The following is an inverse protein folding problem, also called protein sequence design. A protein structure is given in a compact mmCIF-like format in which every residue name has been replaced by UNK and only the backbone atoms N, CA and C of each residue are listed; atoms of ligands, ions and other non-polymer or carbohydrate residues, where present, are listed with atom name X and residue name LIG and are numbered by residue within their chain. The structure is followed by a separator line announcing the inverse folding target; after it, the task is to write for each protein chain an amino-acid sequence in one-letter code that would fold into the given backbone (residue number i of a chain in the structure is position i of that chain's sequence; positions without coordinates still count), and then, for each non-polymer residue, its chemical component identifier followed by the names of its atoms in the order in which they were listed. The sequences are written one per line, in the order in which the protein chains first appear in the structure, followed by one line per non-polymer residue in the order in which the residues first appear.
data_IF_543764749791
#
_entry.id   IF_543764749791
#
_cell.length_a   1.000
_cell.length_b   1.000
_cell.length_c   1.000
_cell.angle_alpha   90.00
_cell.angle_beta   90.00
_cell.angle_gamma   90.00
#
_symmetry.space_group_name_H-M   'P 1'
#
loop_
_entity.id
_entity.type
_entity.pdbx_description
1 polymer ?
#
# COMPACT_ATOMS: atom_id res chain seq x y z
N UNK A 1 7.57 7.51 -2.25
CA UNK A 1 6.87 9.04 -2.98
C UNK A 1 6.17 9.36 -1.93
N UNK A 2 5.51 8.63 -0.67
CA UNK A 2 4.53 9.52 0.06
C UNK A 2 5.30 10.19 1.30
N UNK A 3 6.26 9.75 1.64
CA UNK A 3 7.02 10.43 2.99
C UNK A 3 7.68 11.59 2.03
N UNK A 4 8.53 11.59 1.57
CA UNK A 4 9.13 12.59 0.43
C UNK A 4 8.09 14.00 -0.38
N UNK A 5 6.64 13.27 -0.39
CA UNK A 5 6.39 14.38 -1.53
C UNK A 5 5.00 15.28 -0.65
N UNK A 6 4.65 14.11 0.01
CA UNK A 6 3.37 14.87 1.38
C UNK A 6 4.17 15.03 2.41
N UNK A 7 5.21 14.42 3.25
CA UNK A 7 5.45 14.84 4.35
C UNK A 7 6.91 15.71 4.64
N UNK A 8 7.15 15.81 2.78
CA UNK A 8 8.71 16.85 2.50
C UNK A 8 9.41 16.25 3.19
N UNK A 9 9.90 15.19 3.73
CA UNK A 9 11.07 14.21 4.30
C UNK A 9 11.81 13.89 3.17
N UNK A 10 13.29 14.04 3.46
CA UNK A 10 14.51 14.21 2.29
C UNK A 10 14.36 12.37 2.46
N UNK A 11 14.43 11.69 3.09
CA UNK A 11 14.36 10.16 3.48
C UNK A 11 13.00 9.92 4.29
N UNK A 12 12.78 8.42 4.57
CA UNK A 12 11.66 7.62 4.84
C UNK A 12 11.67 8.27 6.47
N UNK A 13 10.69 8.57 7.08
CA UNK A 13 10.43 9.13 8.54
C UNK A 13 10.01 7.57 8.73
N UNK A 14 10.03 7.69 10.61
CA UNK A 14 10.25 6.68 11.21
C UNK A 14 8.83 5.85 11.15
N UNK A 15 8.40 7.14 11.04
CA UNK A 15 6.40 6.33 11.01
C UNK A 15 6.13 5.77 9.35
N UNK A 16 7.20 6.35 8.50
CA UNK A 16 6.53 5.23 6.94
C UNK A 16 7.70 4.24 6.92
N UNK A 17 8.66 4.16 7.67
CA UNK A 17 9.32 3.15 7.95
C UNK A 17 8.98 1.85 8.53
N UNK A 18 8.27 2.62 9.53
CA UNK A 18 7.44 0.97 10.78
C UNK A 18 5.93 0.53 9.62
N UNK A 19 5.25 1.43 8.62
CA UNK A 19 4.74 0.78 7.85
C UNK A 19 4.78 0.19 7.41
N UNK A 20 6.33 0.67 6.28
CA UNK A 20 6.68 -0.44 5.42
C UNK A 20 7.29 -1.51 6.01
N UNK A 21 8.00 -1.28 6.69
CA UNK A 21 8.46 -2.87 7.47
C UNK A 21 7.06 -3.78 8.34
N UNK A 22 6.24 -3.01 8.75
CA UNK A 22 5.24 -3.96 8.85
C UNK A 22 3.90 -4.46 7.88
N UNK A 23 4.10 -3.84 6.44
CA UNK A 23 3.59 -4.19 5.25
C UNK A 23 4.85 -5.67 5.10
N UNK A 24 5.98 -5.67 4.70
CA UNK A 24 7.22 -6.29 4.22
C UNK A 24 6.91 -7.41 5.20
N UNK A 25 6.69 -7.59 6.36
CA UNK A 25 6.23 -8.77 7.56
C UNK A 25 5.32 -9.47 7.23
N UNK A 26 4.09 -8.40 6.98
CA UNK A 26 2.80 -9.46 6.35
C UNK A 26 2.57 -9.86 5.46
N UNK A 27 3.36 -9.80 4.19
CA UNK A 27 3.75 -10.46 3.29
C UNK A 27 4.63 -11.51 3.25
N UNK A 28 5.52 -11.47 3.69
CA UNK A 28 6.63 -12.54 4.19
C UNK A 28 5.96 -13.83 4.94
N UNK A 29 4.78 -13.42 5.69
CA UNK A 29 3.98 -14.71 6.15
C UNK A 29 2.72 -14.94 6.10
N UNK A 30 2.46 -14.21 5.20
CA UNK A 30 1.40 -14.35 4.02
C UNK A 30 1.06 -16.11 3.39
N UNK A 31 0.22 -16.61 4.05
CA UNK A 31 -0.68 -17.93 3.82
C UNK A 31 -0.69 -18.20 2.32
N UNK A 32 -1.20 -17.20 1.53
CA UNK A 32 -1.77 -17.05 0.29
C UNK A 32 0.01 -16.65 -0.82
N UNK A 33 0.58 -16.15 -0.52
CA UNK A 33 2.41 -16.19 -1.24
C UNK A 33 2.24 -15.36 -2.16
N UNK A 34 2.81 -15.93 -3.27
CA UNK A 34 2.48 -14.73 -4.52
C UNK A 34 1.05 -15.28 -5.16
N UNK A 35 0.00 -15.91 -4.70
CA UNK A 35 -1.57 -15.82 -4.93
C UNK A 35 -2.43 -14.76 -4.05
N UNK A 36 -1.56 -13.91 -3.66
CA UNK A 36 -2.50 -13.41 -2.64
C UNK A 36 -3.04 -12.43 -3.28
N UNK A 37 -4.53 -12.64 -2.98
CA UNK A 37 -5.50 -11.18 -3.61
C UNK A 37 -4.85 -10.13 -2.93
N UNK A 38 -5.95 -8.95 -3.95
CA UNK A 38 -5.38 -7.52 -3.30
C UNK A 38 -6.27 -7.78 -1.74
N UNK A 39 -5.47 -6.70 -1.40
CA UNK A 39 -6.25 -6.25 0.26
C UNK A 39 -7.78 -6.33 0.62
N UNK A 40 -8.24 -5.51 -0.37
CA UNK A 40 -9.59 -5.60 -0.31
C UNK A 40 -10.67 -6.31 -0.34
N UNK A 41 -9.99 -7.83 -1.34
CA UNK A 41 -10.54 -8.84 -1.57
C UNK A 41 -10.10 -10.22 -0.74
N UNK A 42 -8.77 -9.72 -0.07
CA UNK A 42 -8.22 -10.69 1.22
C UNK A 42 -9.14 -11.44 1.96
N UNK A 43 -9.68 -12.62 2.24
CA UNK A 43 -10.19 -13.09 2.92
C UNK A 43 -10.22 -13.56 4.86
N UNK A 44 -9.05 -12.71 4.61
CA UNK A 44 -8.27 -13.50 5.78
C UNK A 44 -7.79 -11.70 6.48
N UNK A 45 -7.99 -11.39 7.93
CA UNK A 45 -8.23 -10.26 8.27
C UNK A 45 -6.60 -10.58 9.01
N UNK A 46 -5.44 -10.39 8.34
CA UNK A 46 -4.42 -10.35 8.73
C UNK A 46 -4.02 -8.44 9.17
N UNK A 47 -4.30 -7.63 8.88
CA UNK A 47 -3.89 -6.12 9.46
C UNK A 47 -4.70 -5.91 10.49
N UNK A 48 -3.35 -5.09 11.23
CA UNK A 48 -4.28 -4.59 12.15
C UNK A 48 -4.88 -2.87 11.79
N UNK A 49 -6.26 -2.75 12.52
CA UNK A 49 -7.16 -1.47 12.31
C UNK A 49 -6.41 -0.23 11.72
N UNK A 50 -5.58 0.05 13.10
CA UNK A 50 -4.94 1.08 12.79
C UNK A 50 -3.94 1.71 11.56
N UNK A 51 -3.24 0.50 11.62
CA UNK A 51 -2.34 0.24 10.23
C UNK A 51 -2.80 0.32 9.25
N UNK A 52 -3.89 -0.45 9.23
CA UNK A 52 -4.93 -0.35 7.94
C UNK A 52 -5.07 0.85 7.45
N UNK A 53 -5.35 2.07 8.33
CA UNK A 53 -6.32 3.28 8.15
C UNK A 53 -5.14 4.06 7.54
N UNK A 54 -3.61 3.72 8.30
CA UNK A 54 -2.49 4.46 7.70
C UNK A 54 -2.07 3.94 6.59
N UNK A 55 -2.19 2.78 5.95
CA UNK A 55 -1.79 2.41 4.75
C UNK A 55 -3.54 3.18 3.71
N UNK A 56 -4.08 2.93 3.70
CA UNK A 56 -5.31 3.64 3.07
C UNK A 56 -5.14 4.92 2.81
N UNK A 57 -4.64 6.09 4.10
CA UNK A 57 -4.00 7.44 3.56
C UNK A 57 -3.05 7.29 3.09
N UNK A 58 -1.74 6.64 2.36
CA UNK A 58 -0.62 6.50 1.89
C UNK A 58 -1.28 5.98 0.79
N UNK A 59 -2.38 5.12 0.34
CA UNK A 59 -2.50 4.78 -0.93
C UNK A 59 -3.73 5.79 -1.59
N UNK A 60 -4.80 6.48 -0.76
CA UNK A 60 -5.56 7.37 -1.24
C UNK A 60 -4.77 8.56 -1.56
N UNK A 61 -3.33 8.96 -1.31
CA UNK A 61 -2.83 10.11 -1.71
C UNK A 61 -1.17 9.34 -3.05
N UNK A 62 -1.13 8.21 -2.79
CA UNK A 62 -0.38 7.54 -3.79
C UNK A 62 -1.17 7.03 -5.50
N UNK A 63 -2.08 6.81 -4.79
CA UNK A 63 -2.81 5.82 -6.31
C UNK A 63 -2.83 6.43 -7.48
N UNK A 64 -3.69 7.95 -7.22
CA UNK A 64 -4.07 8.95 -8.06
C UNK A 64 -2.73 9.30 -8.96
N UNK A 65 -1.74 9.38 -8.51
CA UNK A 65 -0.70 9.78 -8.51
C UNK A 65 0.00 8.77 -9.65
N UNK A 66 -0.06 6.90 -9.50
CA UNK A 66 0.72 6.56 -10.49
C UNK A 66 0.16 6.79 -11.61
N UNK A 67 -1.64 6.92 -12.05
CA UNK A 67 -1.79 7.43 -12.76
C UNK A 67 -0.87 8.43 -14.22
N UNK A 68 -0.22 8.83 -13.50
CA UNK A 68 0.93 10.23 -14.47
C UNK A 68 2.20 9.11 -14.38
N UNK A 69 2.60 8.50 -13.78
CA UNK A 69 3.75 7.89 -14.06
C UNK A 69 3.60 6.44 -14.53
N UNK A 70 2.42 5.91 -14.13
CA UNK A 70 1.85 4.37 -15.13
C UNK A 70 0.57 4.26 -15.26
N UNK A 71 0.42 5.14 -16.63
CA UNK A 71 -1.10 4.79 -16.62
C UNK A 71 -1.67 3.68 -17.08
N UNK A 72 -1.23 2.59 -17.89
CA UNK A 72 -1.28 1.64 -17.91
C UNK A 72 -1.70 0.76 -16.63
N UNK A 73 -0.78 0.53 -16.12
CA UNK A 73 -0.58 -0.50 -14.90
C UNK A 73 -1.79 0.26 -13.59
N UNK A 74 -1.85 1.75 -13.23
CA UNK A 74 -3.10 2.50 -12.74
C UNK A 74 -4.55 1.98 -13.62
N UNK A 75 -4.51 2.12 -14.96
CA UNK A 75 -5.92 1.64 -15.28
C UNK A 75 -6.45 -0.02 -14.46
N UNK A 76 -5.11 -0.72 -15.33
CA UNK A 76 -5.07 -2.37 -15.08
C UNK A 76 -6.02 -2.61 -13.29
N UNK A 77 -4.76 -1.65 -12.39
CA UNK A 77 -5.19 -1.92 -10.95
C UNK A 77 -6.89 -1.37 -10.72
N UNK A 78 -7.44 -0.35 -10.94
CA UNK A 78 -8.63 0.36 -10.91
C UNK A 78 -9.71 -0.82 -11.40
N UNK A 79 -9.51 -1.25 -12.68
CA UNK A 79 -10.64 -2.35 -13.33
C UNK A 79 -10.50 -3.09 -12.45
N UNK A 80 -9.35 -3.86 -11.83
CA UNK A 80 -8.94 -5.04 -11.44
C UNK A 80 -9.84 -4.49 -9.21
N UNK A 81 -9.59 -3.71 -8.97
CA UNK A 81 -10.47 -3.22 -8.02
C UNK A 81 -11.99 -2.97 -7.53
N UNK A 82 -12.53 -2.49 -8.74
CA UNK A 82 -13.70 -2.93 -9.18
C UNK A 82 -14.20 -4.09 -8.90
#
# INVERSE_FOLDING_TARGET
MYCRKKEGNNELCPGCQELLQYDTARLERCKFGENKPTSKKCPIHCYRPQMKERMCKVMRWGGPRMILYHPVAAIKHVIREL
#
